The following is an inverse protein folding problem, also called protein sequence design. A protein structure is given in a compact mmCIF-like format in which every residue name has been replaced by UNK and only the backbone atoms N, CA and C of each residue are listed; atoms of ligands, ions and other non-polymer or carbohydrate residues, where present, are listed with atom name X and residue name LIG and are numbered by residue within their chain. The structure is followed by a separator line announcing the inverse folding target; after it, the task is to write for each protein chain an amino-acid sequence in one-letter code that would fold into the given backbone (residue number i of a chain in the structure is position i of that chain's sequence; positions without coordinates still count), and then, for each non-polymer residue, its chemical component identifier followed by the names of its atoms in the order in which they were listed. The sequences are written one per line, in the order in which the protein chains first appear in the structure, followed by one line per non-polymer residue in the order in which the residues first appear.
data_IF_364737447524
#
_entry.id   IF_364737447524
#
_cell.length_a   1.000
_cell.length_b   1.000
_cell.length_c   1.000
_cell.angle_alpha   90.00
_cell.angle_beta   90.00
_cell.angle_gamma   90.00
#
_symmetry.space_group_name_H-M   'P 1'
#
loop_
_entity.id
_entity.type
_entity.pdbx_description
1 polymer ?
#
# COMPACT_ATOMS: atom_id res chain seq x y z
N UNK A 1 -59.59 -39.90 26.63
CA UNK A 1 -58.84 -38.85 27.28
C UNK A 1 -57.34 -38.44 26.52
N UNK A 2 -57.18 -37.40 26.14
CA UNK A 2 -56.15 -36.84 25.62
C UNK A 2 -56.00 -35.89 25.88
N UNK A 3 -55.18 -35.88 26.99
CA UNK A 3 -54.66 -34.25 27.41
C UNK A 3 -53.55 -33.52 26.75
N UNK A 4 -54.37 -32.16 26.39
CA UNK A 4 -53.24 -30.96 25.32
C UNK A 4 -52.27 -30.97 26.67
N UNK A 5 -51.10 -31.21 25.85
CA UNK A 5 -50.05 -30.63 26.37
C UNK A 5 -50.01 -28.74 25.68
N UNK A 6 -49.61 -27.67 27.14
CA UNK A 6 -50.04 -26.33 26.54
C UNK A 6 -48.82 -25.87 25.75
N UNK A 7 -48.99 -25.19 25.25
CA UNK A 7 -47.75 -24.98 24.21
C UNK A 7 -46.70 -23.95 24.92
N UNK A 8 -45.58 -24.04 24.85
CA UNK A 8 -44.77 -23.21 25.57
C UNK A 8 -44.43 -22.06 24.76
N UNK A 9 -44.59 -20.79 25.11
CA UNK A 9 -44.39 -19.62 23.89
C UNK A 9 -42.70 -19.96 24.13
N UNK A 10 -41.97 -19.57 23.36
CA UNK A 10 -40.40 -19.91 23.43
C UNK A 10 -39.65 -18.12 23.77
N UNK A 11 -39.08 -18.14 25.12
CA UNK A 11 -39.10 -17.50 25.74
C UNK A 11 -38.04 -16.62 24.88
N UNK A 12 -38.54 -15.70 24.41
CA UNK A 12 -37.95 -14.84 23.82
C UNK A 12 -37.68 -13.47 24.80
N UNK A 13 -36.09 -14.24 25.17
CA UNK A 13 -35.42 -13.26 26.23
C UNK A 13 -35.41 -11.80 25.65
N UNK A 14 -35.85 -11.61 26.48
CA UNK A 14 -35.76 -9.73 26.46
C UNK A 14 -35.03 -8.81 27.25
N UNK A 15 -34.29 -8.51 26.11
CA UNK A 15 -32.63 -7.85 25.98
C UNK A 15 -33.06 -6.82 27.06
N UNK A 16 -32.90 -6.31 27.77
CA UNK A 16 -33.01 -5.64 28.86
C UNK A 16 -33.10 -3.90 28.63
N UNK A 17 -32.70 -3.26 28.43
CA UNK A 17 -32.78 -1.11 27.62
C UNK A 17 -31.52 -1.35 28.70
N UNK A 18 -30.84 -2.08 29.74
CA UNK A 18 -29.82 -1.62 30.15
C UNK A 18 -28.91 -2.56 29.31
N UNK A 19 -28.99 -3.79 29.42
CA UNK A 19 -28.10 -4.94 28.47
C UNK A 19 -27.61 -4.23 27.00
N UNK A 20 -29.00 -3.88 26.26
CA UNK A 20 -28.81 -2.88 25.40
C UNK A 20 -27.43 -1.60 25.39
N UNK A 21 -28.32 -0.80 26.18
CA UNK A 21 -27.46 0.40 26.60
C UNK A 21 -26.06 0.25 26.70
N UNK A 22 -25.67 -0.74 27.53
CA UNK A 22 -24.03 -1.02 27.95
C UNK A 22 -23.51 -1.96 26.83
N UNK A 23 -24.31 -2.44 25.75
CA UNK A 23 -23.36 -2.67 24.53
C UNK A 23 -23.35 -1.92 23.71
N UNK A 24 -24.10 -1.06 23.98
CA UNK A 24 -24.16 0.31 22.68
C UNK A 24 -23.27 1.22 23.09
N UNK A 25 -22.99 1.30 24.88
CA UNK A 25 -21.71 2.27 25.13
C UNK A 25 -20.42 1.39 24.94
N UNK A 26 -20.18 -0.11 25.20
CA UNK A 26 -18.98 -0.64 24.83
C UNK A 26 -18.43 -0.75 23.43
N UNK A 27 -19.58 -1.00 22.47
CA UNK A 27 -19.71 -0.60 20.99
C UNK A 27 -18.64 0.49 20.39
N UNK A 28 -19.58 1.91 21.01
CA UNK A 28 -19.05 3.35 21.11
C UNK A 28 -17.28 3.43 21.30
N UNK A 29 -17.49 3.22 22.70
CA UNK A 29 -16.10 3.53 23.12
C UNK A 29 -14.75 2.63 22.82
N UNK A 30 -15.27 1.62 22.17
CA UNK A 30 -14.16 0.96 20.74
C UNK A 30 -14.32 1.52 20.20
N UNK A 31 -15.21 1.40 19.10
CA UNK A 31 -15.25 2.18 18.15
C UNK A 31 -14.36 3.44 18.25
N UNK A 32 -14.35 4.30 19.18
CA UNK A 32 -14.13 5.83 19.59
C UNK A 32 -12.59 5.64 19.23
N UNK A 33 -11.90 4.69 20.59
CA UNK A 33 -10.65 3.86 20.66
C UNK A 33 -10.08 3.85 19.12
N UNK A 34 -10.65 3.11 18.49
CA UNK A 34 -10.31 2.40 17.52
C UNK A 34 -9.55 3.77 16.68
N UNK A 35 -10.93 4.81 16.32
CA UNK A 35 -10.40 5.94 15.31
C UNK A 35 -9.64 6.77 15.26
N UNK A 36 -9.30 6.62 17.24
CA UNK A 36 -8.69 7.63 17.87
C UNK A 36 -7.29 7.04 17.84
N UNK A 37 -6.94 6.01 17.73
CA UNK A 37 -5.74 5.33 17.83
C UNK A 37 -5.48 5.25 15.71
N UNK A 38 -6.43 5.34 15.09
CA UNK A 38 -5.95 4.89 13.67
C UNK A 38 -5.83 6.05 13.14
N UNK A 39 -6.39 7.19 13.57
CA UNK A 39 -5.58 8.48 13.27
C UNK A 39 -4.67 9.14 13.63
N UNK A 40 -4.00 8.74 15.03
CA UNK A 40 -2.62 9.23 15.43
C UNK A 40 -1.41 8.50 14.78
N UNK A 41 -2.10 6.80 14.10
CA UNK A 41 -1.18 5.94 13.91
C UNK A 41 -0.74 6.87 12.41
N UNK A 42 -2.25 7.14 11.99
CA UNK A 42 -1.89 8.03 10.45
C UNK A 42 -0.82 9.15 10.79
N UNK A 43 -0.84 10.01 11.52
CA UNK A 43 -0.18 11.38 11.68
C UNK A 43 1.08 11.00 12.31
N UNK A 44 1.01 10.04 12.84
CA UNK A 44 2.85 9.40 13.15
C UNK A 44 3.78 8.76 11.80
N UNK A 45 3.17 8.92 10.46
CA UNK A 45 3.54 8.27 9.82
C UNK A 45 4.47 9.50 8.90
N UNK A 46 3.66 10.84 9.37
CA UNK A 46 4.51 11.92 8.65
C UNK A 46 3.49 12.50 7.50
N UNK A 47 4.13 13.29 7.10
CA UNK A 47 3.24 13.95 5.71
C UNK A 47 3.81 13.12 4.62
N UNK A 48 2.69 13.13 3.90
CA UNK A 48 2.51 12.62 2.55
C UNK A 48 1.63 13.31 1.80
N UNK A 49 1.11 12.64 0.17
CA UNK A 49 0.41 12.97 -0.81
C UNK A 49 -1.35 13.22 -0.08
N UNK A 50 -1.30 12.23 0.92
CA UNK A 50 -2.83 12.42 2.07
C UNK A 50 -2.50 13.67 2.51
N UNK A 51 -3.12 14.79 2.94
CA UNK A 51 -2.87 15.84 4.10
C UNK A 51 -3.07 15.27 5.35
N UNK A 52 -2.40 15.75 6.16
CA UNK A 52 -2.89 14.95 7.80
C UNK A 52 -3.78 15.56 8.88
N UNK A 53 -4.82 16.15 8.12
CA UNK A 53 -5.98 16.31 8.47
C UNK A 53 -7.29 15.20 8.97
N UNK A 54 -8.64 15.62 9.45
CA UNK A 54 -9.46 14.25 10.00
C UNK A 54 -10.10 13.92 8.29
N UNK A 55 -10.31 15.12 7.82
CA UNK A 55 -10.87 14.79 6.70
C UNK A 55 -10.01 13.85 5.22
N UNK A 56 -8.32 13.95 5.67
CA UNK A 56 -7.63 13.42 4.99
C UNK A 56 -7.63 11.75 6.16
N UNK A 57 -7.39 11.70 6.93
CA UNK A 57 -7.75 10.12 7.43
C UNK A 57 -8.97 9.68 7.36
N UNK A 58 -10.27 10.25 6.45
CA UNK A 58 -11.46 9.81 6.34
C UNK A 58 -11.08 9.04 4.91
N UNK A 59 -10.36 9.65 3.77
CA UNK A 59 -10.50 9.15 2.85
C UNK A 59 -9.36 8.08 2.90
N UNK A 60 -8.59 7.76 3.95
CA UNK A 60 -7.62 6.73 3.96
C UNK A 60 -8.66 5.74 4.52
N UNK A 61 -9.47 5.71 5.31
CA UNK A 61 -10.73 5.04 5.51
C UNK A 61 -11.70 4.51 4.64
N UNK A 62 -11.86 5.36 3.87
CA UNK A 62 -12.37 4.75 2.26
C UNK A 62 -11.95 4.28 1.56
N UNK A 63 -10.47 4.59 1.19
CA UNK A 63 -9.28 3.79 0.40
C UNK A 63 -8.97 2.36 1.28
N UNK A 64 -8.95 2.02 2.25
CA UNK A 64 -9.20 0.81 2.87
C UNK A 64 -9.54 0.14 2.69
N UNK A 65 -10.97 0.24 1.70
CA UNK A 65 -12.33 -0.69 1.63
C UNK A 65 -11.49 -1.04 0.20
N UNK A 66 -10.87 -0.63 0.13
CA UNK A 66 -10.29 -1.03 -1.64
C UNK A 66 -8.64 -1.77 -1.67
N UNK A 67 -7.82 -1.67 -0.66
CA UNK A 67 -6.70 -2.03 -0.24
C UNK A 67 -6.72 -3.73 -0.80
N UNK A 68 -5.60 -4.53 -1.43
CA UNK A 68 -5.05 -5.66 -1.54
C UNK A 68 -5.21 -6.26 -0.20
N UNK A 69 -5.77 -7.13 0.16
CA UNK A 69 -5.89 -8.20 0.96
C UNK A 69 -4.20 -8.85 1.67
N UNK A 70 -4.09 -9.29 0.50
CA UNK A 70 -2.45 -9.68 0.70
C UNK A 70 -1.29 -9.34 0.09
N UNK A 71 -0.46 -8.06 0.19
CA UNK A 71 0.27 -7.69 -0.58
C UNK A 71 1.57 -8.66 -0.97
N UNK A 72 1.48 -9.58 -0.90
CA UNK A 72 2.54 -10.89 -1.07
C UNK A 72 2.47 -11.28 -1.95
N UNK A 73 0.99 -11.59 -2.08
CA UNK A 73 0.49 -12.20 -3.36
C UNK A 73 0.79 -11.65 -4.75
N UNK A 74 1.67 -12.31 -5.82
CA UNK A 74 1.57 -11.48 -6.79
C UNK A 74 0.57 -11.54 -7.62
N UNK A 75 0.42 -10.06 -8.61
CA UNK A 75 -0.85 -10.58 -9.80
C UNK A 75 -0.52 -11.40 -11.05
N UNK A 76 -1.48 -12.38 -11.33
CA UNK A 76 -1.26 -12.70 -12.85
C UNK A 76 -1.17 -12.24 -13.71
N UNK A 77 -0.32 -12.66 -14.59
CA UNK A 77 -0.14 -11.79 -16.11
C UNK A 77 -1.39 -11.97 -17.08
N UNK A 78 -1.65 -10.40 -17.23
CA UNK A 78 -3.05 -10.09 -18.16
C UNK A 78 -2.47 -10.68 -19.23
N UNK A 79 -3.60 -11.18 -20.18
CA UNK A 79 -3.21 -11.65 -21.69
C UNK A 79 -3.03 -10.95 -22.89
N UNK A 80 -3.12 -9.67 -22.03
CA UNK A 80 -2.81 -8.65 -23.19
C UNK A 80 -1.62 -7.68 -23.18
N UNK A 81 -0.72 -7.77 -21.73
CA UNK A 81 0.47 -7.11 -21.62
C UNK A 81 1.43 -8.62 -22.34
N UNK A 82 1.78 -7.63 -23.09
CA UNK A 82 3.36 -8.24 -24.26
C UNK A 82 4.65 -7.47 -23.83
N UNK A 83 5.53 -8.13 -23.22
CA UNK A 83 6.05 -9.72 -23.35
C UNK A 83 5.41 -10.06 -22.53
N UNK A 84 4.75 -11.61 -22.81
CA UNK A 84 4.16 -12.30 -20.95
C UNK A 84 5.45 -12.88 -20.16
N UNK A 85 6.82 -12.44 -20.53
CA UNK A 85 8.08 -12.74 -19.81
C UNK A 85 8.67 -11.12 -19.17
N UNK A 86 9.03 -10.99 -18.08
CA UNK A 86 9.70 -10.30 -17.55
C UNK A 86 11.14 -9.73 -18.01
N UNK A 87 12.08 -9.42 -17.63
CA UNK A 87 13.55 -9.16 -17.98
C UNK A 87 14.42 -9.43 -16.72
N UNK A 88 13.62 -9.88 -15.08
CA UNK A 88 14.56 -9.49 -14.20
C UNK A 88 15.17 -11.11 -14.32
N UNK A 89 16.08 -11.78 -14.56
CA UNK A 89 17.05 -12.60 -14.18
C UNK A 89 17.74 -12.86 -12.77
N UNK A 90 18.30 -13.78 -12.16
CA UNK A 90 19.78 -13.50 -11.75
C UNK A 90 19.40 -13.21 -10.36
N UNK A 91 18.24 -12.48 -10.00
CA UNK A 91 17.90 -12.08 -8.37
C UNK A 91 18.33 -12.81 -7.37
N UNK A 92 19.69 -12.92 -6.89
CA UNK A 92 19.35 -13.58 -5.30
C UNK A 92 18.59 -13.42 -4.06
N UNK A 93 17.90 -14.73 -3.91
CA UNK A 93 17.14 -14.75 -2.68
C UNK A 93 17.53 -13.34 -1.31
N UNK A 94 17.02 -12.97 -0.55
CA UNK A 94 17.03 -12.06 0.55
C UNK A 94 17.21 -12.47 1.40
N UNK A 95 18.81 -12.15 2.35
CA UNK A 95 18.87 -12.55 3.54
C UNK A 95 18.11 -12.04 4.42
N UNK A 96 17.50 -12.28 5.13
CA UNK A 96 17.09 -11.84 6.35
C UNK A 96 15.11 -12.09 5.94
N UNK A 97 14.94 -11.28 6.95
CA UNK A 97 13.31 -10.96 6.99
C UNK A 97 13.04 -9.53 6.27
N UNK A 98 11.72 -9.52 5.52
CA UNK A 98 11.15 -8.59 4.94
C UNK A 98 11.19 -7.37 6.10
N UNK A 99 11.39 -6.20 5.55
CA UNK A 99 10.62 -4.99 5.87
C UNK A 99 9.20 -4.94 6.50
N UNK A 100 9.08 -3.90 7.62
CA UNK A 100 7.88 -3.95 8.13
C UNK A 100 7.26 -2.38 7.26
N UNK A 101 6.15 -2.66 6.60
CA UNK A 101 5.56 -2.00 5.82
C UNK A 101 4.11 -1.54 6.12
N UNK A 102 3.77 0.08 6.75
CA UNK A 102 2.66 0.63 7.30
C UNK A 102 2.15 1.46 6.46
N UNK A 103 0.85 1.64 6.48
CA UNK A 103 0.09 2.63 5.80
C UNK A 103 -0.39 2.42 4.30
N UNK A 104 -1.14 3.69 3.52
CA UNK A 104 -1.90 3.65 2.55
C UNK A 104 -1.25 4.52 1.96
N UNK A 105 -1.52 5.71 2.15
CA UNK A 105 -0.81 6.43 1.59
C UNK A 105 -0.84 7.97 2.57
N UNK A 106 0.24 8.39 3.38
CA UNK A 106 1.54 7.97 3.35
C UNK A 106 1.73 5.91 2.83
N UNK A 107 2.51 5.84 2.72
CA UNK A 107 2.97 4.22 2.43
C UNK A 107 4.75 4.18 3.35
N UNK A 108 4.66 3.67 4.15
CA UNK A 108 6.35 3.79 5.14
C UNK A 108 6.75 2.34 5.48
N UNK A 109 8.23 2.57 5.10
CA UNK A 109 8.64 1.45 5.77
C UNK A 109 9.28 2.05 6.76
N UNK A 110 8.84 0.21 8.05
CA UNK A 110 9.46 1.27 9.46
C UNK A 110 10.49 0.13 10.23
N UNK A 111 11.05 -0.77 9.35
CA UNK A 111 12.56 -1.53 9.60
C UNK A 111 13.51 -0.90 8.49
N UNK A 112 14.74 -1.92 8.63
CA UNK A 112 15.42 -1.97 7.61
C UNK A 112 15.75 -0.41 6.82
N UNK A 113 15.47 0.56 7.11
CA UNK A 113 15.60 1.64 6.96
C UNK A 113 17.10 1.89 6.26
N UNK A 114 16.91 2.49 4.98
CA UNK A 114 18.08 2.86 4.17
C UNK A 114 19.07 4.23 4.78
N UNK A 115 20.40 4.26 5.14
CA UNK A 115 21.11 4.98 5.57
C UNK A 115 21.16 6.29 4.72
N UNK A 116 21.43 7.75 4.92
CA UNK A 116 21.23 8.78 4.04
C UNK A 116 22.36 8.51 3.05
N UNK A 117 23.50 7.94 2.93
CA UNK A 117 24.41 7.59 1.89
C UNK A 117 23.57 7.07 0.78
N UNK A 118 23.44 5.85 1.14
CA UNK A 118 22.53 4.52 0.45
C UNK A 118 21.07 5.57 -0.49
N UNK A 119 20.66 6.19 0.29
CA UNK A 119 19.61 6.94 -0.47
C UNK A 119 20.21 7.93 -1.34
N UNK A 120 21.39 8.83 -0.82
CA UNK A 120 21.96 9.71 -1.99
C UNK A 120 22.62 8.84 -3.16
N UNK A 121 23.03 7.68 -2.98
CA UNK A 121 23.39 6.47 -4.20
C UNK A 121 22.58 6.18 -4.83
N UNK A 122 21.52 6.13 -4.22
CA UNK A 122 20.09 5.29 -5.30
C UNK A 122 19.67 6.38 -5.95
N UNK A 123 19.09 7.78 -5.42
CA UNK A 123 18.80 8.84 -6.30
C UNK A 123 20.06 9.49 -7.15
N UNK A 124 21.31 9.42 -7.11
CA UNK A 124 22.39 9.46 -7.99
C UNK A 124 22.34 8.91 -9.09
N UNK A 125 22.24 7.09 -9.32
CA UNK A 125 21.96 6.30 -9.75
C UNK A 125 20.67 6.15 -10.53
N UNK A 126 19.70 6.89 -10.28
CA UNK A 126 18.06 7.39 -10.87
C UNK A 126 19.02 8.48 -11.63
N UNK A 127 19.35 9.66 -11.21
CA UNK A 127 19.63 10.47 -12.30
C UNK A 127 20.76 10.37 -13.50
N UNK A 128 21.34 9.30 -13.38
CA UNK A 128 22.29 8.86 -13.99
C UNK A 128 22.17 7.97 -15.35
N UNK A 129 20.58 6.86 -15.11
CA UNK A 129 19.70 6.57 -16.06
C UNK A 129 19.58 7.30 -16.58
N UNK A 130 18.86 8.42 -16.06
CA UNK A 130 18.30 9.69 -16.88
C UNK A 130 19.33 10.30 -17.60
N UNK A 131 20.26 10.27 -17.76
CA UNK A 131 21.62 11.06 -18.74
C UNK A 131 21.82 10.15 -19.28
N UNK A 132 22.18 8.70 -19.48
CA UNK A 132 22.92 7.85 -20.21
C UNK A 132 21.77 7.54 -21.21
N UNK A 133 20.24 7.84 -20.80
CA UNK A 133 19.39 7.33 -22.10
C UNK A 133 18.60 8.61 -22.25
N UNK A 134 18.47 9.39 -22.51
CA UNK A 134 18.13 11.12 -22.89
C UNK A 134 17.18 10.64 -23.53
N UNK A 135 17.18 9.94 -24.43
CA UNK A 135 15.80 9.41 -25.71
C UNK A 135 15.10 8.62 -25.32
N UNK A 136 14.52 7.77 -24.11
CA UNK A 136 13.69 7.33 -23.51
C UNK A 136 13.25 7.47 -22.47
N UNK A 137 14.26 8.68 -21.29
CA UNK A 137 14.19 8.79 -19.74
C UNK A 137 14.13 10.19 -19.46
N UNK A 138 13.83 10.45 -18.39
CA UNK A 138 13.91 12.03 -17.77
C UNK A 138 13.83 11.88 -16.31
N UNK A 139 13.80 12.83 -15.60
CA UNK A 139 13.59 13.13 -14.64
C UNK A 139 12.01 14.10 -14.00
N UNK A 140 11.20 14.04 -13.15
CA UNK A 140 10.50 14.51 -12.58
C UNK A 140 10.20 14.22 -11.29
N UNK A 141 9.15 15.15 -11.36
CA UNK A 141 8.60 14.90 -9.35
C UNK A 141 7.75 13.80 -9.94
N UNK A 142 7.49 12.99 -8.56
CA UNK A 142 6.91 11.74 -8.40
C UNK A 142 5.22 12.55 -8.40
N UNK A 143 4.21 12.04 -8.85
CA UNK A 143 2.82 12.26 -9.03
C UNK A 143 2.51 11.89 -7.75
N UNK A 144 2.79 10.82 -7.09
CA UNK A 144 2.17 10.64 -5.98
C UNK A 144 2.63 11.01 -4.38
N UNK A 145 3.60 11.08 -4.79
CA UNK A 145 4.75 11.89 -3.92
C UNK A 145 5.71 13.35 -4.30
N UNK A 146 4.87 14.21 -4.00
CA UNK A 146 4.88 15.42 -4.85
C UNK A 146 6.28 16.23 -4.40
N UNK A 147 6.89 15.55 -3.75
CA UNK A 147 8.64 16.29 -3.41
C UNK A 147 9.48 15.08 -3.56
N UNK A 148 9.50 14.28 -4.11
CA UNK A 148 10.55 13.07 -4.83
C UNK A 148 10.76 12.94 -5.69
N UNK A 149 12.34 12.55 -6.29
CA UNK A 149 12.53 12.65 -7.46
C UNK A 149 12.06 11.43 -8.02
N UNK A 150 11.21 11.21 -9.23
CA UNK A 150 11.20 10.17 -9.56
C UNK A 150 11.71 9.79 -11.47
N UNK A 151 12.17 8.49 -11.63
CA UNK A 151 12.40 8.61 -13.43
C UNK A 151 10.72 8.45 -14.03
N UNK A 152 11.13 9.09 -15.20
CA UNK A 152 9.86 8.81 -16.15
C UNK A 152 10.44 8.21 -17.46
N UNK A 153 9.37 7.80 -18.28
CA UNK A 153 9.58 7.09 -19.48
C UNK A 153 8.98 8.09 -20.51
N UNK A 154 9.77 8.92 -21.87
CA UNK A 154 9.23 9.21 -22.31
C UNK A 154 7.86 8.64 -23.41
N UNK A 155 6.74 9.56 -23.61
CA UNK A 155 5.13 9.54 -24.00
C UNK A 155 5.70 8.13 -24.96
N UNK A 156 6.64 8.33 -26.09
CA UNK A 156 6.97 7.19 -27.22
C UNK A 156 7.57 6.49 -26.28
N UNK A 157 8.14 6.10 -25.58
CA UNK A 157 8.29 4.61 -25.04
C UNK A 157 7.68 4.25 -24.24
N UNK A 158 6.57 5.06 -23.36
CA UNK A 158 5.49 4.12 -22.71
C UNK A 158 4.96 2.66 -23.70
N UNK A 159 4.55 1.55 -22.66
CA UNK A 159 4.34 0.65 -23.29
C UNK A 159 2.46 0.27 -22.56
N UNK A 160 2.62 1.21 -21.20
CA UNK A 160 1.23 1.15 -20.84
C UNK A 160 0.98 2.53 -19.81
N UNK A 161 -0.06 3.01 -19.85
CA UNK A 161 0.01 4.68 -19.35
C UNK A 161 -0.87 5.17 -17.60
N UNK A 162 -0.06 3.43 -17.47
CA UNK A 162 0.21 3.80 -15.97
C UNK A 162 0.84 4.19 -14.64
N UNK A 163 0.50 5.47 -14.26
CA UNK A 163 1.50 6.53 -13.35
C UNK A 163 1.95 7.02 -14.89
N UNK A 164 1.56 8.02 -15.76
CA UNK A 164 1.99 9.01 -16.51
C UNK A 164 3.41 8.39 -17.25
N UNK A 165 3.93 7.53 -16.81
CA UNK A 165 5.20 6.66 -17.54
C UNK A 165 6.14 6.48 -16.15
N UNK A 166 5.52 7.06 -15.05
CA UNK A 166 6.50 6.64 -14.24
C UNK A 166 7.39 5.65 -13.69
N UNK A 167 8.54 4.87 -14.06
CA UNK A 167 9.10 4.20 -13.47
C UNK A 167 9.67 4.10 -12.08
N UNK A 168 9.88 4.80 -11.69
CA UNK A 168 10.54 4.97 -9.90
C UNK A 168 10.64 6.25 -9.48
N UNK A 169 9.88 6.11 -7.93
CA UNK A 169 10.46 7.21 -7.20
C UNK A 169 11.43 6.58 -6.11
N UNK A 170 12.51 7.57 -5.52
CA UNK A 170 13.00 7.35 -4.22
C UNK A 170 12.16 8.30 -2.85
N UNK A 171 12.28 7.91 -1.98
CA UNK A 171 11.83 8.44 -0.57
C UNK A 171 12.75 8.98 0.34
N UNK A 172 13.00 9.83 0.54
CA UNK A 172 14.02 10.38 1.38
C UNK A 172 13.81 10.34 3.11
N UNK A 173 12.29 9.95 3.55
CA UNK A 173 12.19 9.74 4.19
C UNK A 173 12.67 8.38 5.14
N UNK A 174 12.22 7.21 4.70
CA UNK A 174 12.88 5.92 4.96
C UNK A 174 13.81 5.39 4.00
N UNK A 175 13.88 5.75 3.19
CA UNK A 175 15.15 5.37 1.79
C UNK A 175 14.68 4.18 0.57
N UNK A 176 13.66 4.28 1.27
CA UNK A 176 12.88 2.93 0.47
C UNK A 176 12.29 3.67 -1.23
N UNK A 177 11.99 2.77 -2.22
CA UNK A 177 11.74 3.59 -3.26
C UNK A 177 10.19 2.49 -3.80
N UNK A 178 9.34 3.55 -5.03
CA UNK A 178 8.29 2.44 -5.29
C UNK A 178 8.83 2.47 -7.39
N UNK A 179 8.24 1.04 -7.09
CA UNK A 179 8.92 0.44 -8.96
C UNK A 179 7.91 0.63 -9.59
N UNK A 180 7.55 0.52 -11.29
CA UNK A 180 6.76 -0.14 -11.97
C UNK A 180 7.09 -1.55 -12.57
N UNK A 181 6.82 -2.35 -12.17
CA UNK A 181 7.87 -3.38 -12.89
C UNK A 181 6.78 -4.10 -14.07
N UNK A 182 7.01 -5.11 -14.99
CA UNK A 182 6.24 -6.56 -14.95
C UNK A 182 6.00 -7.46 -14.17
N UNK A 183 4.51 -7.38 -14.15
CA UNK A 183 3.87 -8.50 -13.56
C UNK A 183 4.83 -9.61 -13.26
N UNK A 184 5.60 -10.26 -14.50
CA UNK A 184 6.50 -11.28 -14.45
C UNK A 184 7.32 -10.75 -13.20
N UNK A 185 8.25 -9.72 -13.38
CA UNK A 185 9.26 -9.18 -12.65
C UNK A 185 8.91 -9.05 -10.99
N UNK A 186 7.79 -8.66 -10.90
CA UNK A 186 6.92 -8.51 -9.35
C UNK A 186 6.63 -9.92 -8.89
N UNK A 187 6.66 -11.06 -9.83
CA UNK A 187 6.15 -12.30 -9.06
C UNK A 187 7.62 -12.52 -8.72
N UNK A 188 8.79 -12.65 -9.70
CA UNK A 188 10.07 -12.86 -9.00
C UNK A 188 10.54 -11.68 -7.99
N UNK A 189 10.44 -11.27 -6.92
CA UNK A 189 10.65 -10.01 -6.54
C UNK A 189 10.20 -10.73 -5.22
N UNK A 190 9.03 -10.82 -5.46
CA UNK A 190 8.04 -10.87 -4.13
C UNK A 190 8.62 -12.86 -3.69
N UNK A 191 8.56 -13.53 -4.67
CA UNK A 191 9.31 -14.56 -4.44
C UNK A 191 10.47 -14.89 -3.60
N UNK A 192 10.95 -13.72 -4.27
CA UNK A 192 13.21 -13.95 -3.77
C UNK A 192 12.60 -13.06 -2.41
N UNK A 193 11.52 -12.24 -1.71
CA UNK A 193 12.02 -12.30 -0.44
C UNK A 193 12.23 -10.31 -0.28
N UNK A 194 12.34 -9.52 -1.66
CA UNK A 194 13.20 -8.59 -1.20
C UNK A 194 11.74 -7.20 -1.57
N UNK A 195 10.67 -7.51 -2.01
CA UNK A 195 9.68 -6.33 -1.84
C UNK A 195 8.02 -6.84 -2.09
N UNK A 196 7.12 -5.61 -1.92
CA UNK A 196 5.56 -6.12 -1.40
C UNK A 196 4.76 -5.45 -2.40
N UNK A 197 3.92 -5.68 -2.68
CA UNK A 197 2.99 -4.73 -3.52
C UNK A 197 2.18 -3.66 -2.54
N UNK A 198 2.25 -2.42 -3.70
CA UNK A 198 1.58 -1.21 -2.53
C UNK A 198 0.11 -1.56 -2.34
N UNK A 199 -0.46 -1.28 -1.31
CA UNK A 199 -1.42 -1.69 -0.62
C UNK A 199 -2.48 -0.97 -1.54
N UNK A 200 -3.07 -0.45 -2.75
CA UNK A 200 -3.93 0.24 -3.43
C UNK A 200 -3.41 0.22 -5.06
N UNK A 201 -3.82 -0.20 -5.79
CA UNK A 201 -3.30 -0.17 -7.42
C UNK A 201 -4.24 1.22 -7.73
N UNK A 202 -2.77 2.30 -8.09
CA UNK A 202 -4.23 3.27 -8.99
C UNK A 202 -3.56 3.24 -10.07
N UNK A 203 -4.80 2.42 -10.93
CA UNK A 203 -4.75 2.18 -12.86
C UNK A 203 -5.22 3.88 -12.86
#
# INVERSE_FOLDING_TARGET
MATALPWQDPLASSISSVTLFTLVALCLTTFTRKVRKGYHDFLALGPGGTPSTPAGYLRICVLRIFTLRNPLNPPPIPSYIHPQSGILNDLPKRTGSRPEVVGIAPQRQMTDRGPKAIYYALTAAIKELSLRHPDSLFLGISRFEKHNTGLFSLPRCQSHLTCNGEICHSHAYDGSMHLTLHPADVKTIIEKGWDHLRRIVVD
#
